data_IF_962674208422
#
_entry.id   IF_962674208422
#
_cell.length_a   1.000
_cell.length_b   1.000
_cell.length_c   1.000
_cell.angle_alpha   90.00
_cell.angle_beta   90.00
_cell.angle_gamma   90.00
#
_symmetry.space_group_name_H-M   'P 1'
#
loop_
_entity.id
_entity.type
_entity.pdbx_description
1 polymer ?
#
# COMPACT_ATOMS: atom_id res chain seq x y z
N UNK A 1 14.02 -2.18 0.72
CA UNK A 1 12.56 -2.66 -0.34
C UNK A 1 12.68 -4.16 0.45
N UNK A 2 11.01 -4.17 0.70
CA UNK A 2 11.08 -5.19 1.11
C UNK A 2 9.77 -5.76 0.39
N UNK A 3 9.51 -7.33 0.15
CA UNK A 3 8.59 -7.91 -0.98
C UNK A 3 7.73 -8.60 -0.71
N UNK A 4 6.52 -8.94 -0.52
CA UNK A 4 5.88 -9.41 -0.34
C UNK A 4 4.37 -10.47 -1.80
N UNK A 5 4.98 -11.43 -2.07
CA UNK A 5 5.00 -12.57 -2.94
C UNK A 5 3.46 -13.25 -2.81
N UNK A 6 2.67 -13.01 -3.44
CA UNK A 6 1.61 -13.92 -3.47
C UNK A 6 1.37 -15.14 -4.29
N UNK A 7 2.32 -15.33 -5.17
CA UNK A 7 2.13 -16.20 -6.42
C UNK A 7 1.65 -15.63 -7.40
N UNK A 8 1.36 -15.88 -8.27
CA UNK A 8 0.27 -15.86 -9.17
C UNK A 8 -0.81 -14.65 -9.06
N UNK A 9 -1.20 -14.03 -8.04
CA UNK A 9 -1.99 -12.87 -7.16
C UNK A 9 -1.29 -11.73 -7.58
N UNK A 10 0.30 -11.92 -7.77
CA UNK A 10 0.70 -10.73 -7.84
C UNK A 10 1.94 -10.43 -6.68
N UNK A 11 2.80 -8.91 -6.51
CA UNK A 11 3.43 -8.92 -5.65
C UNK A 11 3.86 -7.71 -5.02
N UNK A 12 3.15 -6.99 -3.68
CA UNK A 12 3.37 -5.75 -3.14
C UNK A 12 5.00 -5.49 -2.80
N UNK A 13 5.48 -4.34 -3.22
CA UNK A 13 6.58 -3.50 -3.01
C UNK A 13 6.78 -2.78 -2.07
N UNK A 14 7.18 -2.91 -0.94
CA UNK A 14 7.29 -2.28 0.00
C UNK A 14 8.36 -1.20 0.63
N UNK A 15 8.70 0.46 0.34
CA UNK A 15 9.75 0.57 0.63
C UNK A 15 9.79 1.92 1.34
N UNK A 16 10.87 1.72 2.04
CA UNK A 16 11.60 2.78 3.36
C UNK A 16 12.05 4.29 3.28
N UNK A 17 12.02 5.37 2.10
CA UNK A 17 12.30 6.29 1.40
C UNK A 17 12.73 7.13 2.10
N UNK A 18 13.81 6.98 2.72
CA UNK A 18 15.30 8.14 3.41
C UNK A 18 15.78 8.85 2.46
N UNK A 19 15.96 10.26 2.59
CA UNK A 19 15.75 10.61 4.07
C UNK A 19 13.99 11.54 4.37
N UNK A 20 13.40 11.16 3.47
CA UNK A 20 11.88 12.28 3.48
C UNK A 20 10.82 11.04 4.72
N UNK A 21 11.16 10.15 5.06
CA UNK A 21 10.46 9.42 6.11
C UNK A 21 9.15 8.92 5.41
N UNK A 22 9.48 8.45 4.41
CA UNK A 22 7.83 8.08 3.47
C UNK A 22 8.37 6.78 3.49
N UNK A 23 7.04 5.91 3.54
CA UNK A 23 6.89 4.67 2.84
C UNK A 23 6.10 4.64 1.70
N UNK A 24 6.57 3.96 0.67
CA UNK A 24 6.36 4.16 -0.56
C UNK A 24 5.73 2.34 -0.84
N UNK A 25 4.36 2.31 -1.42
CA UNK A 25 3.66 1.05 -1.65
C UNK A 25 3.59 0.88 -3.10
N UNK A 26 4.12 0.01 -3.64
CA UNK A 26 3.30 -0.34 -5.06
C UNK A 26 2.76 -1.58 -4.48
N UNK A 27 1.14 -1.57 -5.34
CA UNK A 27 0.57 -2.71 -5.37
C UNK A 27 0.27 -3.30 -6.81
N UNK A 28 -0.24 -4.86 -6.57
CA UNK A 28 -0.58 -4.92 -7.96
C UNK A 28 -2.13 -5.20 -8.17
N UNK A 29 -3.04 -4.67 -7.19
CA UNK A 29 -4.34 -4.47 -6.98
C UNK A 29 -4.53 -2.56 -7.76
N UNK A 30 -4.00 -1.90 -7.16
CA UNK A 30 -3.84 -0.58 -7.49
C UNK A 30 -3.95 -0.24 -9.12
N UNK A 31 -2.94 -0.92 -9.34
CA UNK A 31 -2.87 -0.75 -10.88
C UNK A 31 -3.71 -0.95 -11.70
N UNK A 32 -5.01 -1.55 -11.17
CA UNK A 32 -6.45 -1.58 -12.18
C UNK A 32 -7.41 -0.54 -11.83
N UNK A 33 -7.32 0.56 -10.95
CA UNK A 33 -8.25 1.39 -10.62
C UNK A 33 -8.29 3.11 -10.98
N UNK A 34 -6.97 2.77 -11.60
CA UNK A 34 -6.80 4.29 -12.48
C UNK A 34 -6.92 4.48 -13.74
N UNK A 35 -7.99 3.98 -14.77
CA UNK A 35 -7.64 3.79 -16.45
C UNK A 35 -6.71 5.14 -16.97
N UNK A 36 -6.51 6.50 -16.04
CA UNK A 36 -5.60 7.52 -17.06
C UNK A 36 -4.32 7.45 -16.56
N UNK A 37 -3.69 6.69 -15.14
CA UNK A 37 -2.51 7.14 -15.10
C UNK A 37 -1.75 5.14 -14.75
N UNK A 38 -1.44 4.55 -15.38
CA UNK A 38 -0.99 3.39 -15.20
C UNK A 38 0.62 4.17 -15.27
N UNK A 39 0.88 5.17 -15.26
CA UNK A 39 2.48 6.06 -14.66
C UNK A 39 2.78 6.46 -13.30
N UNK A 40 1.47 6.02 -12.28
CA UNK A 40 1.73 7.30 -11.04
C UNK A 40 2.02 5.86 -9.58
N UNK A 41 2.73 5.47 -10.11
CA UNK A 41 3.62 4.29 -9.56
C UNK A 41 3.64 4.54 -8.06
N UNK A 42 3.03 3.79 -7.09
CA UNK A 42 3.20 3.37 -5.74
C UNK A 42 2.54 4.71 -4.97
N UNK A 43 1.47 4.15 -3.77
CA UNK A 43 1.07 5.35 -2.83
C UNK A 43 2.46 5.65 -1.63
N UNK A 44 2.28 6.77 -1.38
CA UNK A 44 3.11 7.28 -0.58
C UNK A 44 2.31 7.89 0.53
N UNK A 45 3.03 6.99 1.59
CA UNK A 45 3.06 7.27 3.11
C UNK A 45 3.50 8.05 3.66
N UNK A 46 3.26 9.22 4.22
CA UNK A 46 3.85 9.92 5.79
C UNK A 46 3.45 9.17 6.88
N UNK A 47 4.24 9.69 7.92
CA UNK A 47 3.84 9.53 9.43
C UNK A 47 3.01 10.18 10.03
N UNK A 48 1.47 10.47 10.31
CA UNK A 48 0.57 11.05 10.70
C UNK A 48 0.93 10.68 12.51
N UNK A 49 1.26 11.59 13.64
CA UNK A 49 1.90 11.38 14.71
C UNK A 49 0.64 11.34 15.50
N UNK A 50 -0.52 12.10 15.14
CA UNK A 50 -2.21 12.12 15.67
C UNK A 50 -2.79 10.68 15.85
N UNK A 51 -2.80 10.24 14.87
CA UNK A 51 -3.41 8.78 14.40
C UNK A 51 -2.39 7.37 14.80
N UNK A 52 -0.88 7.95 14.80
CA UNK A 52 0.05 6.82 15.01
C UNK A 52 0.10 5.99 14.18
N UNK A 53 -0.02 6.61 12.50
CA UNK A 53 -0.23 5.80 11.30
C UNK A 53 0.28 6.42 9.82
N UNK A 54 1.09 5.30 9.58
CA UNK A 54 1.46 5.93 7.69
C UNK A 54 0.19 5.98 6.90
N UNK A 55 0.26 7.49 6.57
CA UNK A 55 -1.21 7.77 6.19
C UNK A 55 -0.99 8.54 4.74
N UNK A 56 -1.61 8.43 3.59
CA UNK A 56 -1.66 8.51 2.13
C UNK A 56 -2.16 10.19 1.79
N UNK A 57 -1.40 10.76 1.98
CA UNK A 57 -1.80 12.16 2.03
C UNK A 57 -2.88 12.46 1.09
N UNK A 58 -3.21 12.03 -0.29
CA UNK A 58 -4.32 12.82 -1.58
C UNK A 58 -5.84 12.10 -0.66
N UNK A 59 -5.87 10.40 -0.15
CA UNK A 59 -7.18 9.98 0.10
C UNK A 59 -7.03 10.03 1.86
N UNK A 60 -6.53 10.40 2.30
CA UNK A 60 -6.21 9.97 3.71
C UNK A 60 -6.29 8.32 4.04
N UNK A 61 -6.09 7.39 3.58
CA UNK A 61 -5.89 6.29 3.43
C UNK A 61 -5.05 5.72 4.46
N UNK A 62 -4.98 4.79 5.37
CA UNK A 62 -4.40 4.67 6.27
C UNK A 62 -3.73 3.34 5.58
N UNK A 63 -2.32 3.07 5.96
CA UNK A 63 -1.75 1.59 5.30
C UNK A 63 -1.79 0.26 5.68
N UNK A 64 -1.92 0.06 6.47
CA UNK A 64 -2.30 -0.79 7.54
C UNK A 64 -3.35 -1.43 6.51
N UNK A 65 -4.93 -0.79 6.74
CA UNK A 65 -6.10 -0.95 6.37
C UNK A 65 -5.96 -0.71 4.72
N UNK A 66 -5.13 -0.12 4.53
CA UNK A 66 -5.33 -0.58 2.72
C UNK A 66 -4.55 -2.27 2.48
N UNK A 67 -3.48 -2.58 3.16
CA UNK A 67 -2.95 -4.04 2.80
C UNK A 67 -4.03 -4.51 3.84
N UNK A 68 -4.30 -4.85 4.72
CA UNK A 68 -5.78 -5.60 4.34
C UNK A 68 -6.80 -6.01 3.67
N UNK A 69 -6.97 -4.98 3.40
CA UNK A 69 -8.17 -4.70 2.33
C UNK A 69 -7.74 -5.26 0.98
N UNK A 70 -6.47 -4.98 0.28
CA UNK A 70 -6.47 -5.40 -0.99
C UNK A 70 -5.55 -6.77 -1.01
N UNK A 71 -5.10 -7.35 0.69
CA UNK A 71 -4.50 -8.80 0.45
C UNK A 71 -6.11 -9.60 1.03
N UNK A 72 -7.34 -9.26 1.63
CA UNK A 72 -8.28 -9.55 1.42
C UNK A 72 -9.17 -9.96 -0.25
N UNK A 73 -9.23 -8.70 -1.00
CA UNK A 73 -9.18 -8.98 -1.96
C UNK A 73 -8.80 -9.78 -2.73
N UNK A 74 -7.99 -9.67 -2.70
CA UNK A 74 -6.88 -11.01 -3.80
C UNK A 74 -7.13 -12.64 -3.11
N UNK A 75 -6.67 -12.86 -1.68
CA UNK A 75 -7.13 -14.43 -1.15
C UNK A 75 -8.64 -14.48 -0.55
N UNK A 76 -9.48 -13.80 -1.01
CA UNK A 76 -10.55 -13.97 -0.61
C UNK A 76 -11.00 -14.23 0.88
N UNK A 77 -9.64 -14.06 1.83
CA UNK A 77 -9.94 -14.05 3.17
C UNK A 77 -9.86 -12.91 4.08
N UNK A 78 -10.12 -12.75 5.07
CA UNK A 78 -9.76 -11.58 5.87
C UNK A 78 -8.29 -11.64 6.81
N UNK A 79 -7.60 -10.64 6.31
CA UNK A 79 -6.00 -11.22 7.60
C UNK A 79 -6.57 -9.97 8.41
N UNK A 80 -5.98 -9.84 9.36
CA UNK A 80 -5.75 -8.70 10.30
C UNK A 80 -4.41 -8.79 11.07
N UNK A 81 -3.85 -7.58 10.83
CA UNK A 81 -2.22 -7.16 10.76
C UNK A 81 -1.92 -6.36 12.17
N UNK A 82 -2.56 -6.44 13.26
CA UNK A 82 -2.35 -5.63 14.39
C UNK A 82 -1.82 -6.18 15.26
#
# INVERSE_FOLDING_TARGET
IDFLKLGNLGTFVLNKQTPNRQLWLSSPVSQFLDHYSSCSGSSRFDWDKSSRAWVYRHTKTNLLWLLESEVEQLCGEPISLS
#
